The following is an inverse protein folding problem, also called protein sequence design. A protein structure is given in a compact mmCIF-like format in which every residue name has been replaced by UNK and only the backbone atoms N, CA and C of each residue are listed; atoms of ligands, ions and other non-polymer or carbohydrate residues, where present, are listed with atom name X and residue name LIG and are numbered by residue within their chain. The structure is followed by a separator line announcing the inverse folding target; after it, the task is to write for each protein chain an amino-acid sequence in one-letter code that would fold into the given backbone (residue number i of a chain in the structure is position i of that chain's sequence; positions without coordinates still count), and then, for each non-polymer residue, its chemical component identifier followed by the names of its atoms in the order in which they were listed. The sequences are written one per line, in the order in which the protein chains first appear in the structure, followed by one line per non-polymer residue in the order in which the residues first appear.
data_IF_168506648849
#
_entry.id   IF_168506648849
#
_cell.length_a   1.000
_cell.length_b   1.000
_cell.length_c   1.000
_cell.angle_alpha   90.00
_cell.angle_beta   90.00
_cell.angle_gamma   90.00
#
_symmetry.space_group_name_H-M   'P 1'
#
loop_
_entity.id
_entity.type
_entity.pdbx_description
1 polymer ?
#
# COMPACT_ATOMS: atom_id res chain seq x y z
N UNK A 1 17.17 -7.83 21.70
CA UNK A 1 15.64 -7.07 21.86
C UNK A 1 14.68 -8.24 20.70
N UNK A 2 13.55 -8.39 21.18
CA UNK A 2 12.83 -8.65 20.98
C UNK A 2 12.38 -8.95 19.41
N UNK A 3 12.39 -10.36 18.61
CA UNK A 3 11.81 -10.30 17.56
C UNK A 3 10.25 -10.00 16.65
N UNK A 4 10.03 -9.82 16.35
CA UNK A 4 8.86 -9.23 15.69
C UNK A 4 8.33 -9.97 14.89
N UNK A 5 7.04 -10.85 14.22
CA UNK A 5 6.86 -11.74 13.07
C UNK A 5 5.03 -11.58 12.91
N UNK A 6 5.07 -11.30 11.30
CA UNK A 6 4.10 -11.66 10.93
C UNK A 6 3.10 -12.41 10.93
N UNK A 7 1.94 -12.76 12.19
CA UNK A 7 1.41 -13.96 12.31
C UNK A 7 0.50 -14.33 11.39
N UNK A 8 -0.37 -13.43 11.09
CA UNK A 8 -1.51 -13.64 9.95
C UNK A 8 -1.43 -12.32 9.50
N UNK A 9 -2.08 -12.47 8.36
CA UNK A 9 -2.40 -11.13 7.33
C UNK A 9 -3.57 -11.85 6.42
N UNK A 10 -4.71 -10.65 6.16
CA UNK A 10 -5.79 -10.71 5.09
C UNK A 10 -5.93 -9.38 4.64
N UNK A 11 -6.66 -9.14 3.68
CA UNK A 11 -7.14 -7.98 3.06
C UNK A 11 -8.07 -7.76 2.21
N UNK A 12 -9.20 -7.11 1.96
CA UNK A 12 -10.01 -7.13 1.29
C UNK A 12 -9.62 -6.99 -0.40
N UNK A 13 -10.41 -7.37 -1.35
CA UNK A 13 -9.98 -7.07 -3.32
C UNK A 13 -10.31 -5.63 -2.89
N UNK A 14 -9.70 -5.12 -3.96
CA UNK A 14 -9.08 -3.80 -4.30
C UNK A 14 -10.19 -3.40 -5.37
N UNK A 15 -10.67 -2.44 -4.72
CA UNK A 15 -12.03 -1.82 -6.29
C UNK A 15 -11.41 -0.45 -6.86
N UNK A 16 -11.53 -0.80 -8.14
CA UNK A 16 -11.50 0.67 -8.69
C UNK A 16 -12.16 2.26 -8.21
N UNK A 17 -11.83 2.91 -8.79
CA UNK A 17 -12.39 4.29 -8.27
C UNK A 17 -13.84 4.10 -8.78
N UNK A 18 -14.97 4.43 -8.14
CA UNK A 18 -16.53 4.41 -8.22
C UNK A 18 -16.95 3.21 -8.79
N UNK A 19 -16.07 2.28 -8.30
CA UNK A 19 -16.37 0.60 -8.75
C UNK A 19 -17.11 0.42 -7.50
N UNK A 20 -17.02 -1.07 -7.41
CA UNK A 20 -17.79 -2.02 -6.10
C UNK A 20 -17.87 -1.73 -5.43
N UNK A 21 -17.19 -1.34 -4.57
CA UNK A 21 -16.91 -0.92 -3.16
C UNK A 21 -17.42 0.84 -2.98
N UNK A 22 -17.80 1.53 -3.71
CA UNK A 22 -18.30 2.87 -3.82
C UNK A 22 -19.43 3.25 -2.92
N UNK A 23 -20.49 2.18 -2.52
CA UNK A 23 -21.27 2.51 -1.75
C UNK A 23 -20.88 1.93 0.26
N UNK A 24 -20.15 1.61 0.14
CA UNK A 24 -19.66 1.11 1.44
C UNK A 24 -18.92 2.20 2.48
N UNK A 25 -18.89 2.18 3.63
CA UNK A 25 -18.43 3.65 4.27
C UNK A 25 -17.07 3.06 4.28
N UNK A 26 -15.77 4.21 4.19
CA UNK A 26 -14.26 3.94 4.81
C UNK A 26 -14.17 3.29 5.91
N UNK A 27 -14.83 3.70 7.18
CA UNK A 27 -15.18 3.00 8.59
C UNK A 27 -15.56 1.15 8.35
N UNK A 28 -16.19 1.10 7.87
CA UNK A 28 -16.58 -0.36 7.42
C UNK A 28 -16.05 -0.92 6.73
N UNK A 29 -15.39 -0.24 5.38
CA UNK A 29 -14.55 -1.22 4.85
C UNK A 29 -13.17 -1.55 5.59
N UNK A 30 -12.73 -0.46 6.72
CA UNK A 30 -11.57 -0.95 7.18
C UNK A 30 -11.53 -2.16 8.49
N UNK A 31 -13.25 -1.83 8.58
CA UNK A 31 -13.69 -3.28 9.94
C UNK A 31 -13.64 -4.64 9.17
N UNK A 32 -13.59 -4.64 7.76
CA UNK A 32 -13.67 -5.81 7.25
C UNK A 32 -12.54 -6.93 7.73
N UNK A 33 -11.58 -6.55 7.14
CA UNK A 33 -10.00 -7.27 6.93
C UNK A 33 -10.18 -8.11 8.61
N UNK A 34 -10.26 -6.72 9.97
CA UNK A 34 -10.22 -7.29 11.15
C UNK A 34 -10.77 -8.32 11.58
N UNK A 35 -12.46 -8.31 11.30
CA UNK A 35 -13.22 -9.21 11.45
C UNK A 35 -13.13 -10.37 10.39
N UNK A 36 -12.73 -10.51 9.67
CA UNK A 36 -11.75 -11.74 9.15
C UNK A 36 -10.90 -12.43 9.43
N UNK A 37 -9.71 -11.25 10.27
CA UNK A 37 -8.66 -11.96 11.04
C UNK A 37 -9.29 -12.89 12.23
N UNK A 38 -10.11 -11.72 13.25
CA UNK A 38 -10.70 -12.64 14.23
C UNK A 38 -11.77 -14.08 14.25
N UNK A 39 -12.42 -14.15 13.08
CA UNK A 39 -13.04 -15.07 12.52
C UNK A 39 -11.82 -16.51 12.45
N UNK A 40 -10.99 -15.85 11.47
CA UNK A 40 -10.56 -17.06 11.19
C UNK A 40 -9.56 -17.77 12.13
N UNK A 41 -9.08 -16.83 13.09
CA UNK A 41 -8.60 -17.46 14.91
C UNK A 41 -9.50 -17.44 15.78
N UNK A 42 -10.22 -18.31 15.66
CA UNK A 42 -10.91 -18.09 17.03
C UNK A 42 -10.96 -18.49 18.28
N UNK A 43 -9.13 -19.03 18.15
CA UNK A 43 -8.86 -19.60 19.61
C UNK A 43 -7.94 -18.33 20.27
N UNK A 44 -7.82 -17.18 19.26
CA UNK A 44 -6.54 -16.35 19.69
C UNK A 44 -7.56 -15.06 20.94
N UNK A 45 -6.90 -15.29 22.01
CA UNK A 45 -6.74 -13.94 23.10
C UNK A 45 -6.98 -12.98 22.64
N UNK A 46 -7.50 -12.42 22.07
CA UNK A 46 -8.03 -10.84 21.71
C UNK A 46 -7.55 -9.82 22.78
N UNK A 47 -8.05 -9.89 23.91
CA UNK A 47 -7.70 -9.33 25.33
C UNK A 47 -5.98 -9.12 25.27
N UNK A 48 -5.72 -9.92 24.50
CA UNK A 48 -3.67 -9.47 24.65
C UNK A 48 -3.33 -8.47 23.47
N UNK A 49 -4.30 -8.03 22.89
CA UNK A 49 -3.85 -7.17 21.70
C UNK A 49 -3.53 -5.81 22.42
N UNK A 50 -2.57 -5.26 22.12
CA UNK A 50 -2.22 -3.92 22.96
C UNK A 50 -2.65 -2.79 22.12
N UNK A 51 -2.49 -2.46 20.80
CA UNK A 51 -2.97 -1.66 20.33
C UNK A 51 -3.07 -1.97 18.78
N UNK A 52 -4.06 -1.47 17.78
CA UNK A 52 -4.53 -1.87 16.38
C UNK A 52 -3.73 -0.50 15.87
N UNK A 53 -3.19 -0.59 14.94
CA UNK A 53 -2.42 0.90 14.40
C UNK A 53 -2.72 0.23 12.89
N UNK A 54 -3.56 1.47 12.33
CA UNK A 54 -3.68 1.44 10.96
C UNK A 54 -3.10 2.66 10.35
N UNK A 55 -2.54 2.37 8.77
CA UNK A 55 -2.21 3.34 7.98
C UNK A 55 -3.63 4.14 7.40
N UNK A 56 -3.47 5.54 7.17
CA UNK A 56 -4.83 6.27 6.51
C UNK A 56 -3.97 7.32 5.69
N UNK A 57 -4.39 7.97 4.62
CA UNK A 57 -3.68 8.85 4.45
C UNK A 57 -4.68 10.14 4.33
N UNK A 58 -5.74 9.92 3.92
CA UNK A 58 -6.69 10.87 3.67
C UNK A 58 -6.82 11.95 4.96
N UNK A 59 -7.57 10.58 5.57
CA UNK A 59 -8.47 11.61 6.77
C UNK A 59 -9.24 12.70 6.58
N UNK A 60 -9.97 12.97 5.69
CA UNK A 60 -10.78 14.09 5.35
C UNK A 60 -12.37 13.81 5.54
N UNK A 61 -12.59 12.27 5.24
CA UNK A 61 -14.12 12.12 5.26
C UNK A 61 -14.89 11.46 6.63
N UNK A 62 -15.21 9.84 6.22
CA UNK A 62 -14.95 8.80 6.89
C UNK A 62 -14.46 8.09 7.85
N UNK A 63 -13.01 8.62 7.28
CA UNK A 63 -12.03 7.96 7.78
C UNK A 63 -11.44 9.18 8.46
N UNK A 64 -11.90 10.05 9.31
CA UNK A 64 -11.61 11.12 10.16
C UNK A 64 -11.33 10.76 11.48
N UNK A 65 -11.03 11.75 12.29
CA UNK A 65 -10.71 11.13 13.73
C UNK A 65 -9.52 10.31 13.88
N UNK A 66 -10.07 9.12 14.21
CA UNK A 66 -9.45 7.58 14.60
C UNK A 66 -9.82 6.55 13.89
N UNK A 67 -9.58 6.33 12.92
CA UNK A 67 -9.97 5.36 11.64
C UNK A 67 -9.67 3.87 12.53
N UNK A 68 -8.37 3.83 13.14
CA UNK A 68 -7.93 2.39 13.55
C UNK A 68 -8.89 2.30 14.77
N UNK A 69 -8.94 3.14 15.59
CA UNK A 69 -9.91 3.06 17.10
C UNK A 69 -11.65 2.83 16.17
N UNK A 70 -12.18 3.80 15.46
CA UNK A 70 -13.32 3.21 14.97
C UNK A 70 -13.29 1.85 14.49
N UNK A 71 -12.67 1.50 13.76
CA UNK A 71 -12.68 0.39 12.90
C UNK A 71 -12.45 -1.32 14.07
N UNK A 72 -11.55 -0.94 14.90
CA UNK A 72 -11.81 -2.26 16.19
C UNK A 72 -12.93 -1.97 16.85
N UNK A 73 -13.65 -1.22 17.29
CA UNK A 73 -14.78 -1.02 17.88
C UNK A 73 -16.12 -1.75 17.31
N UNK A 74 -16.09 -1.47 15.92
CA UNK A 74 -16.98 -1.66 15.03
C UNK A 74 -16.79 -3.22 14.70
N UNK A 75 -15.62 -3.84 14.67
CA UNK A 75 -14.64 -5.06 14.81
C UNK A 75 -15.52 -6.06 15.49
N UNK A 76 -15.67 -5.58 16.62
CA UNK A 76 -16.33 -6.11 18.28
C UNK A 76 -15.01 -6.24 18.95
N UNK A 77 -13.55 -5.90 18.57
CA UNK A 77 -12.75 -6.21 19.72
C UNK A 77 -12.84 -5.62 21.10
N UNK A 78 -12.24 -5.67 21.98
CA UNK A 78 -12.34 -5.21 23.35
C UNK A 78 -12.10 -3.65 23.03
N UNK A 79 -13.07 -3.23 24.01
CA UNK A 79 -12.85 -1.54 23.72
C UNK A 79 -11.52 -0.95 24.64
N UNK A 80 -10.90 -1.93 25.26
CA UNK A 80 -9.63 -1.67 25.92
C UNK A 80 -8.62 -1.37 25.26
N UNK A 81 -8.69 -1.82 24.35
CA UNK A 81 -7.25 -1.63 22.95
C UNK A 81 -7.37 -0.76 22.91
N UNK A 82 -5.82 0.31 22.73
CA UNK A 82 -5.96 1.15 21.78
C UNK A 82 -6.05 1.19 20.27
N UNK A 83 -6.03 2.34 20.01
CA UNK A 83 -6.01 2.76 18.28
C UNK A 83 -5.39 4.22 17.86
N UNK A 84 -4.35 3.61 16.83
CA UNK A 84 -3.61 4.66 16.35
C UNK A 84 -3.79 4.56 15.04
N UNK A 85 -4.09 6.13 14.29
CA UNK A 85 -3.72 6.10 12.90
C UNK A 85 -2.59 6.76 12.43
N UNK A 86 -1.66 6.02 11.53
CA UNK A 86 -0.45 6.65 10.86
C UNK A 86 -0.89 7.15 9.05
N UNK A 87 -0.30 8.55 9.19
CA UNK A 87 -0.05 9.22 7.53
C UNK A 87 1.26 9.38 7.78
N UNK A 88 1.71 8.46 6.20
CA UNK A 88 3.07 8.42 6.02
C UNK A 88 2.82 7.96 4.17
N UNK A 89 1.03 8.82 4.13
CA UNK A 89 0.74 8.58 2.69
C UNK A 89 0.82 7.58 2.02
N UNK A 90 1.32 7.27 0.87
CA UNK A 90 1.24 5.55 0.56
C UNK A 90 1.98 4.23 1.42
N UNK A 91 2.75 4.66 2.02
CA UNK A 91 3.70 3.61 2.75
C UNK A 91 2.97 4.26 4.40
N UNK A 92 1.34 4.49 4.54
CA UNK A 92 1.31 4.55 5.85
C UNK A 92 0.86 3.07 6.58
N UNK A 93 0.34 2.32 5.79
CA UNK A 93 0.30 0.43 6.79
C UNK A 93 1.78 0.06 6.56
N UNK A 94 2.36 0.06 6.08
CA UNK A 94 3.95 -0.32 6.10
C UNK A 94 4.48 0.40 7.13
N UNK A 95 4.20 1.58 7.95
CA UNK A 95 4.77 2.26 8.67
C UNK A 95 4.11 1.74 10.09
N UNK A 96 2.75 0.94 9.82
CA UNK A 96 2.29 1.31 10.80
C UNK A 96 2.56 -0.31 11.77
N UNK A 97 2.82 -1.05 10.89
CA UNK A 97 3.45 -2.39 10.97
C UNK A 97 4.96 -2.33 11.28
N UNK A 98 5.90 -1.36 10.92
CA UNK A 98 6.75 -1.06 11.48
C UNK A 98 7.42 -0.49 12.47
N UNK A 99 5.77 0.24 13.28
CA UNK A 99 6.00 0.37 14.33
C UNK A 99 5.36 -0.54 15.75
N UNK A 100 4.61 -1.16 15.33
CA UNK A 100 4.02 -2.47 16.11
C UNK A 100 5.63 -3.21 16.11
N UNK A 101 6.32 -3.54 15.15
CA UNK A 101 7.54 -3.87 15.22
C UNK A 101 8.36 -3.48 16.07
N UNK A 102 8.88 -2.31 16.19
CA UNK A 102 9.98 -1.48 17.08
C UNK A 102 8.99 -1.54 18.69
N UNK A 103 7.86 -1.34 18.76
CA UNK A 103 6.84 -1.56 19.90
C UNK A 103 7.49 -3.15 20.73
N UNK A 104 7.41 -4.21 20.02
CA UNK A 104 7.35 -5.50 20.26
C UNK A 104 9.15 -5.25 20.69
N UNK A 105 9.99 -4.31 19.91
CA UNK A 105 11.34 -4.71 20.07
C UNK A 105 12.48 -4.34 21.25
N UNK A 106 11.03 -3.09 21.70
CA UNK A 106 11.60 -2.43 23.14
C UNK A 106 10.75 -2.77 24.11
N UNK A 107 10.18 -4.08 24.06
CA UNK A 107 9.14 -4.97 24.98
C UNK A 107 7.40 -3.81 25.62
N UNK A 108 7.17 -3.09 24.40
CA UNK A 108 5.73 -2.42 25.31
C UNK A 108 4.99 -3.02 24.60
N UNK A 109 4.88 -3.94 24.38
CA UNK A 109 3.65 -4.73 24.13
C UNK A 109 4.09 -6.42 23.55
N UNK A 110 3.09 -7.15 23.28
CA UNK A 110 3.82 -8.43 23.14
C UNK A 110 3.01 -8.83 21.01
N UNK A 111 1.76 -8.17 21.32
CA UNK A 111 0.61 -8.78 20.34
C UNK A 111 0.08 -7.16 19.72
N UNK A 112 0.08 -7.16 18.77
CA UNK A 112 -0.65 -5.80 17.64
C UNK A 112 -1.25 -6.59 16.68
N UNK A 113 -2.47 -5.38 16.49
CA UNK A 113 -3.10 -5.61 14.86
C UNK A 113 -2.51 -4.15 14.09
N UNK A 114 -1.94 -4.58 13.02
CA UNK A 114 -2.06 -3.16 12.14
C UNK A 114 -2.55 -3.50 11.11
N UNK A 115 -2.55 -2.73 9.88
CA UNK A 115 -2.78 -2.66 8.52
C UNK A 115 -3.02 -1.34 8.00
N UNK A 116 -3.69 -1.36 7.48
CA UNK A 116 -4.52 0.16 6.34
C UNK A 116 -5.37 0.16 5.36
N UNK A 117 -6.30 1.29 5.34
CA UNK A 117 -6.96 1.84 4.93
C UNK A 117 -7.28 3.02 3.64
N UNK A 118 -7.70 2.82 2.46
CA UNK A 118 -7.79 3.86 1.78
C UNK A 118 -9.19 4.28 0.84
N UNK A 119 -10.16 4.81 1.12
CA UNK A 119 -11.29 4.77 0.39
C UNK A 119 -10.94 5.88 -0.23
N UNK A 120 -10.25 5.99 -1.56
CA UNK A 120 -10.26 7.41 -2.75
C UNK A 120 -11.49 7.61 -3.12
N UNK A 121 -12.28 6.53 -3.27
CA UNK A 121 -13.74 7.03 -3.78
C UNK A 121 -14.73 7.84 -3.16
N UNK A 122 -14.57 7.86 -1.86
CA UNK A 122 -15.28 8.32 -0.94
C UNK A 122 -14.29 9.91 -0.39
N UNK A 123 -13.34 10.22 -1.08
CA UNK A 123 -12.54 11.29 -0.42
C UNK A 123 -13.65 12.68 -0.29
N UNK A 124 -13.90 13.33 0.94
CA UNK A 124 -14.95 14.41 0.67
C UNK A 124 -14.29 15.54 -0.26
N UNK A 125 -15.60 16.52 -0.79
CA UNK A 125 -15.10 17.46 -1.23
C UNK A 125 -14.69 18.81 -0.18
N UNK A 126 -14.06 19.04 -0.42
CA UNK A 126 -13.27 19.95 1.36
C UNK A 126 -13.09 21.30 1.36
N UNK A 127 -13.51 22.60 1.90
CA UNK A 127 -13.27 23.73 1.57
C UNK A 127 -12.60 24.93 2.27
N UNK A 128 -11.91 25.72 1.79
CA UNK A 128 -11.66 26.49 3.18
C UNK A 128 -12.20 27.61 3.42
N UNK A 129 -12.07 27.80 4.79
CA UNK A 129 -11.93 29.24 5.41
C UNK A 129 -12.14 29.91 4.65
N UNK A 130 -12.50 31.19 4.05
CA UNK A 130 -12.55 32.76 3.83
C UNK A 130 -11.54 33.15 4.95
N UNK A 131 -10.82 34.27 3.93
CA UNK A 131 -9.44 34.74 5.14
C UNK A 131 -9.90 35.66 5.81
N UNK A 132 -11.21 36.85 5.33
CA UNK A 132 -11.87 37.55 6.25
C UNK A 132 -13.47 37.66 6.36
N UNK A 133 -14.14 38.10 7.35
CA UNK A 133 -15.62 37.77 7.41
C UNK A 133 -15.97 38.23 6.19
N UNK A 134 -16.75 37.75 5.77
CA UNK A 134 -17.71 38.19 4.14
C UNK A 134 -16.85 37.78 2.79
N UNK A 135 -15.37 37.40 3.65
CA UNK A 135 -14.84 36.75 2.40
C UNK A 135 -15.03 36.13 1.17
N UNK A 136 -14.66 36.03 0.25
CA UNK A 136 -15.14 35.57 -1.70
C UNK A 136 -13.73 34.67 -2.11
N UNK A 137 -12.85 34.43 -1.15
CA UNK A 137 -11.92 33.51 -1.39
C UNK A 137 -11.35 32.27 -0.85
N UNK A 138 -12.94 31.55 -1.67
CA UNK A 138 -12.92 30.25 -0.36
C UNK A 138 -12.77 28.82 -1.54
N UNK A 139 -11.57 28.35 -1.43
CA UNK A 139 -11.31 27.08 -2.38
C UNK A 139 -12.05 25.98 -1.66
N UNK A 140 -12.18 25.09 -3.22
CA UNK A 140 -13.03 23.96 -2.81
C UNK A 140 -12.36 22.65 -3.55
N UNK A 141 -11.33 21.75 -2.65
CA UNK A 141 -10.97 20.55 -3.37
C UNK A 141 -11.68 19.10 -3.66
N UNK A 142 -11.42 18.53 -4.10
CA UNK A 142 -11.44 17.22 -4.21
C UNK A 142 -10.52 16.33 -3.44
N UNK A 143 -10.92 15.72 -1.95
CA UNK A 143 -9.68 15.50 -1.12
C UNK A 143 -9.23 14.03 -1.55
N UNK A 144 -9.95 13.24 -2.73
CA UNK A 144 -9.55 11.55 -3.17
C UNK A 144 -7.88 11.73 -3.54
N UNK A 145 -7.23 12.94 -3.95
CA UNK A 145 -6.25 12.66 -4.30
C UNK A 145 -5.20 13.90 -4.81
N UNK A 146 -4.03 14.36 -5.11
CA UNK A 146 -3.67 15.74 -5.52
C UNK A 146 -3.28 17.04 -4.41
N UNK A 147 -2.57 17.48 -4.72
CA UNK A 147 -2.33 18.96 -3.63
C UNK A 147 -3.58 19.62 -3.44
N UNK A 148 -3.62 20.06 -2.08
CA UNK A 148 -4.71 21.06 -2.04
C UNK A 148 -4.56 21.85 -0.33
N UNK A 149 -4.78 23.34 -0.46
CA UNK A 149 -4.58 24.03 0.25
C UNK A 149 -3.14 24.37 0.43
N UNK A 150 -2.21 24.74 -0.68
CA UNK A 150 -0.85 24.59 -0.85
C UNK A 150 -0.36 26.00 -0.08
N UNK A 151 0.49 25.27 0.42
CA UNK A 151 1.44 26.73 1.13
C UNK A 151 2.57 26.94 -0.07
N UNK A 152 2.55 28.37 0.09
CA UNK A 152 3.42 29.19 -1.32
C UNK A 152 4.43 29.02 -1.11
N UNK A 153 4.93 28.96 0.26
CA UNK A 153 6.63 28.64 0.12
C UNK A 153 7.22 27.08 -0.07
N UNK A 154 5.65 26.00 0.08
CA UNK A 154 6.42 24.60 -0.23
C UNK A 154 6.47 24.87 -1.75
N UNK A 155 5.70 25.58 -2.16
CA UNK A 155 5.58 25.40 -4.07
C UNK A 155 6.79 26.25 -4.24
N UNK A 156 7.37 27.50 -3.81
CA UNK A 156 8.53 28.11 -4.28
C UNK A 156 9.69 27.15 -4.41
N UNK A 157 9.89 26.42 -2.79
CA UNK A 157 11.19 25.90 -2.79
C UNK A 157 11.11 24.52 -2.81
N UNK A 158 9.97 23.63 -3.15
CA UNK A 158 10.22 22.31 -3.60
C UNK A 158 9.13 21.81 -4.81
N UNK A 159 8.57 22.99 -5.12
CA UNK A 159 7.29 22.52 -5.99
C UNK A 159 6.04 21.69 -5.58
N UNK A 160 5.40 21.30 -6.25
CA UNK A 160 4.08 21.31 -5.86
C UNK A 160 3.53 19.83 -7.18
N UNK A 161 4.62 19.42 -7.72
CA UNK A 161 4.25 18.44 -9.13
C UNK A 161 3.00 17.48 -8.95
N UNK A 162 2.26 17.46 -9.43
CA UNK A 162 1.35 16.48 -9.52
C UNK A 162 2.12 14.97 -9.64
N UNK A 163 1.60 13.91 -9.02
CA UNK A 163 2.50 12.32 -9.02
C UNK A 163 2.95 12.17 -10.81
N UNK A 164 2.01 12.36 -11.12
CA UNK A 164 2.29 11.71 -12.90
C UNK A 164 3.40 12.26 -13.18
N UNK A 165 3.23 13.52 -12.83
CA UNK A 165 4.58 14.80 -13.44
C UNK A 165 6.09 14.45 -13.00
N UNK A 166 5.86 13.67 -11.52
CA UNK A 166 7.22 13.21 -10.41
C UNK A 166 7.81 12.05 -11.27
N UNK A 167 6.59 11.43 -12.21
CA UNK A 167 6.84 10.26 -12.92
C UNK A 167 7.71 10.73 -14.46
N UNK A 168 7.22 12.06 -14.79
CA UNK A 168 7.45 12.20 -16.16
C UNK A 168 9.35 12.80 -16.11
N UNK A 169 9.30 13.65 -14.45
CA UNK A 169 10.65 14.06 -14.89
C UNK A 169 11.97 12.71 -14.25
N UNK A 170 11.56 11.45 -13.94
CA UNK A 170 12.35 10.57 -13.35
C UNK A 170 12.36 10.00 -15.22
N UNK A 171 11.29 9.79 -16.04
CA UNK A 171 11.43 9.73 -17.58
C UNK A 171 12.62 10.52 -18.31
N UNK A 172 12.62 11.83 -17.58
CA UNK A 172 13.87 12.35 -18.15
C UNK A 172 15.13 11.82 -17.81
N UNK A 173 15.15 11.78 -16.04
CA UNK A 173 16.39 11.99 -15.53
C UNK A 173 17.13 10.55 -16.24
N UNK A 174 16.27 9.14 -16.00
CA UNK A 174 16.73 8.21 -16.45
C UNK A 174 16.34 7.47 -18.02
N UNK A 175 16.36 8.16 -19.05
CA UNK A 175 15.99 8.23 -20.41
C UNK A 175 15.56 6.65 -20.08
N UNK A 176 13.90 6.85 -19.92
CA UNK A 176 12.96 5.52 -19.91
C UNK A 176 12.12 6.19 -20.77
N UNK A 177 12.05 4.65 -22.06
CA UNK A 177 11.18 4.76 -22.84
C UNK A 177 9.75 4.48 -22.87
N UNK A 178 8.63 5.05 -23.63
CA UNK A 178 7.61 5.07 -23.40
C UNK A 178 7.04 2.97 -24.21
N UNK A 179 7.74 2.39 -24.77
CA UNK A 179 8.34 1.66 -24.63
C UNK A 179 8.18 0.51 -23.93
N UNK A 180 9.35 0.84 -22.86
CA UNK A 180 9.69 0.27 -21.73
C UNK A 180 8.58 0.26 -20.49
N UNK A 181 7.89 1.41 -20.45
CA UNK A 181 7.04 1.50 -19.41
C UNK A 181 5.20 1.07 -19.67
N UNK A 182 5.22 0.87 -21.20
CA UNK A 182 4.33 -0.01 -21.58
C UNK A 182 4.38 -1.68 -21.76
N UNK A 183 5.67 -2.40 -21.60
CA UNK A 183 6.06 -3.35 -21.57
C UNK A 183 5.88 -4.19 -20.16
N UNK A 184 6.81 -3.30 -19.10
CA UNK A 184 6.23 -2.86 -17.58
C UNK A 184 5.11 -3.19 -16.93
N UNK A 185 4.36 -2.31 -17.28
CA UNK A 185 2.89 -2.25 -17.39
C UNK A 185 1.56 -3.89 -17.93
N UNK A 186 2.62 -4.15 -19.05
CA UNK A 186 1.71 -5.05 -20.06
C UNK A 186 2.17 -6.60 -19.09
N UNK A 187 3.42 -6.50 -18.74
CA UNK A 187 3.75 -8.01 -17.64
C UNK A 187 3.26 -7.35 -16.09
N UNK A 188 2.84 -6.42 -15.93
CA UNK A 188 2.26 -6.48 -14.19
C UNK A 188 0.98 -7.15 -14.42
N UNK A 189 0.51 -6.74 -15.59
CA UNK A 189 -1.33 -7.06 -15.79
C UNK A 189 -0.83 -8.51 -15.68
N UNK A 190 -0.21 -9.11 -17.10
CA UNK A 190 -0.27 -10.51 -16.84
C UNK A 190 0.20 -11.33 -15.79
N UNK A 191 0.97 -11.15 -15.16
CA UNK A 191 1.17 -11.76 -13.98
C UNK A 191 0.25 -11.88 -12.77
N UNK A 192 -0.63 -10.23 -12.58
CA UNK A 192 -1.43 -10.52 -11.88
C UNK A 192 -2.94 -11.06 -12.22
N UNK A 193 -3.11 -11.38 -13.40
CA UNK A 193 -4.03 -12.20 -14.43
C UNK A 193 -3.69 -13.66 -14.10
N UNK A 194 -2.72 -14.11 -14.30
CA UNK A 194 -2.08 -15.55 -13.82
C UNK A 194 -2.13 -15.69 -12.18
N UNK A 195 -1.99 -14.74 -11.60
CA UNK A 195 -1.61 -14.70 -10.00
C UNK A 195 -3.69 -15.16 -9.72
N UNK A 196 -4.22 -14.49 -10.05
CA UNK A 196 -5.97 -14.52 -10.12
C UNK A 196 -6.50 -15.91 -10.77
N UNK A 197 -5.96 -16.34 -11.65
CA UNK A 197 -6.71 -17.64 -12.38
C UNK A 197 -6.23 -18.99 -11.52
N UNK A 198 -4.88 -18.82 -11.26
CA UNK A 198 -4.26 -20.21 -10.64
C UNK A 198 -4.76 -19.63 -9.01
N UNK A 199 -5.31 -18.86 -9.06
CA UNK A 199 -5.64 -19.04 -7.18
C UNK A 199 -4.62 -18.09 -6.20
N UNK A 200 -3.83 -17.83 -6.19
CA UNK A 200 -2.74 -17.10 -5.34
C UNK A 200 -3.04 -15.81 -4.74
N UNK A 201 -3.67 -15.08 -5.95
CA UNK A 201 -4.67 -13.96 -5.24
C UNK A 201 -5.56 -14.05 -4.05
N UNK A 202 -6.37 -15.63 -4.24
CA UNK A 202 -7.61 -15.68 -3.25
C UNK A 202 -6.56 -16.23 -2.02
N UNK A 203 -5.43 -16.22 -1.58
CA UNK A 203 -5.19 -16.64 -0.40
C UNK A 203 -4.61 -15.09 0.63
N UNK A 204 -4.84 -14.07 -0.04
CA UNK A 204 -4.80 -12.65 0.41
C UNK A 204 -6.44 -11.93 0.79
N UNK A 205 -7.21 -13.05 0.14
CA UNK A 205 -8.99 -11.84 0.49
C UNK A 205 -9.55 -12.35 1.20
N UNK A 206 -10.02 -11.67 1.85
CA UNK A 206 -11.21 -11.78 2.20
C UNK A 206 -12.89 -11.48 1.65
N UNK A 207 -13.31 -11.79 1.32
CA UNK A 207 -15.11 -11.31 0.63
C UNK A 207 -15.60 -10.32 1.28
N UNK A 208 -16.19 -9.36 0.85
CA UNK A 208 -16.20 -7.95 0.78
C UNK A 208 -17.91 -8.28 0.73
N UNK A 209 -19.10 -7.99 1.83
CA UNK A 209 -20.53 -7.89 1.50
C UNK A 209 -20.99 -6.76 1.69
N UNK A 210 -21.67 -6.54 0.24
CA UNK A 210 -21.63 -4.93 0.23
C UNK A 210 -23.56 -5.13 -0.10
N UNK A 211 -23.95 -4.21 0.53
CA UNK A 211 -25.65 -4.39 1.11
C UNK A 211 -26.01 -3.55 -0.32
N UNK A 212 -26.71 -4.15 -1.12
CA UNK A 212 -27.82 -4.08 -2.10
C UNK A 212 -29.67 -3.88 -1.58
N UNK A 213 -29.71 -2.27 -2.34
CA UNK A 213 -31.09 -2.03 -2.13
C UNK A 213 -32.12 -2.87 -2.95
N UNK A 214 -32.75 -3.27 -1.97
CA UNK A 214 -34.06 -4.21 -2.65
C UNK A 214 -33.16 -5.63 -3.70
N UNK A 215 -32.25 -5.94 -3.38
CA UNK A 215 -31.47 -7.12 -3.61
C UNK A 215 -31.07 -8.27 -2.90
N UNK A 216 -30.34 -9.30 -3.53
CA UNK A 216 -29.24 -9.91 -2.76
C UNK A 216 -27.92 -8.98 -2.64
N UNK A 217 -27.05 -9.09 -1.11
CA UNK A 217 -26.10 -8.90 -1.25
C UNK A 217 -25.16 -9.28 -2.27
N UNK A 218 -24.35 -8.29 -2.45
CA UNK A 218 -22.95 -8.60 -3.62
C UNK A 218 -22.10 -9.05 -3.24
N UNK A 219 -21.15 -9.90 -3.25
CA UNK A 219 -20.30 -10.63 -2.66
C UNK A 219 -19.09 -10.05 -3.19
N UNK A 220 -18.00 -9.42 -2.94
CA UNK A 220 -17.18 -8.54 -4.06
C UNK A 220 -15.84 -9.65 -3.26
N UNK A 221 -14.79 -10.62 -3.82
CA UNK A 221 -14.60 -11.30 -3.79
C UNK A 221 -12.87 -11.25 -4.63
N UNK A 222 -12.59 -10.38 -5.51
CA UNK A 222 -11.64 -10.38 -6.38
C UNK A 222 -11.33 -8.81 -7.16
N UNK A 223 -10.05 -8.54 -6.89
CA UNK A 223 -9.38 -7.49 -7.45
C UNK A 223 -9.88 -6.93 -8.68
N UNK A 224 -11.01 -6.07 -8.73
CA UNK A 224 -11.56 -5.18 -9.72
C UNK A 224 -10.85 -5.05 -10.85
N UNK A 225 -9.03 -3.91 -10.92
CA UNK A 225 -8.54 -3.52 -11.50
C UNK A 225 -7.49 -3.96 -13.08
N UNK A 226 -7.93 -5.64 -12.40
CA UNK A 226 -6.68 -6.20 -13.33
C UNK A 226 -7.48 -6.64 -14.67
N UNK A 227 -6.60 -6.45 -15.86
CA UNK A 227 -7.02 -6.07 -17.04
C UNK A 227 -6.30 -7.47 -17.96
N UNK A 228 -6.98 -8.71 -18.00
CA UNK A 228 -6.46 -9.85 -18.16
C UNK A 228 -6.18 -9.50 -20.20
N UNK A 229 -7.13 -8.84 -20.76
CA UNK A 229 -7.03 -8.44 -22.04
C UNK A 229 -6.14 -7.34 -22.59
N UNK A 230 -5.49 -6.80 -21.43
CA UNK A 230 -4.49 -5.74 -21.68
C UNK A 230 -3.94 -6.46 -23.30
N UNK A 231 -3.21 -5.60 -24.17
CA UNK A 231 -2.09 -5.84 -24.61
C UNK A 231 -1.04 -4.90 -25.47
N UNK A 232 -0.31 -4.67 -25.49
CA UNK A 232 0.62 -3.74 -25.89
C UNK A 232 0.46 -2.56 -26.99
N UNK A 233 -0.43 -3.00 -28.37
CA UNK A 233 -0.59 -2.49 -29.21
C UNK A 233 -2.05 -1.33 -28.42
N UNK A 234 -2.86 -2.36 -27.20
CA UNK A 234 -3.96 -1.05 -26.60
C UNK A 234 -3.28 -0.04 -25.72
N UNK A 235 -2.00 0.12 -25.34
CA UNK A 235 -1.47 0.47 -24.54
C UNK A 235 -0.52 1.65 -25.02
N UNK A 236 0.08 1.35 -25.97
CA UNK A 236 0.33 2.38 -27.22
C UNK A 236 -0.24 3.15 -27.65
N UNK A 237 -1.63 2.94 -27.68
CA UNK A 237 -2.88 4.27 -28.39
C UNK A 237 -3.11 4.77 -27.22
N UNK A 238 -2.98 4.96 -25.90
CA UNK A 238 -3.13 5.59 -24.83
C UNK A 238 -2.31 6.82 -24.98
N UNK A 239 -2.67 7.86 -24.80
CA UNK A 239 -2.99 9.43 -24.67
C UNK A 239 -1.95 9.65 -22.93
N UNK A 240 -0.48 10.45 -23.44
CA UNK A 240 -0.08 11.02 -22.05
C UNK A 240 -0.89 11.52 -20.94
N UNK A 241 -1.57 11.35 -20.14
CA UNK A 241 -2.25 11.96 -18.82
C UNK A 241 -1.85 13.20 -18.00
N UNK A 242 -0.01 13.25 -17.82
CA UNK A 242 0.15 14.18 -17.06
C UNK A 242 1.10 15.45 -17.63
N UNK A 243 1.46 15.30 -18.91
CA UNK A 243 2.35 16.20 -19.75
C UNK A 243 2.24 16.06 -21.05
N UNK A 244 1.30 17.37 -21.75
CA UNK A 244 0.83 17.40 -23.34
C UNK A 244 1.60 16.81 -24.07
N UNK A 245 3.22 17.85 -23.76
CA UNK A 245 4.08 17.67 -25.04
C UNK A 245 4.90 16.52 -24.40
N UNK A 246 5.58 15.55 -25.48
CA UNK A 246 6.52 14.45 -24.90
C UNK A 246 6.29 14.14 -23.68
N UNK A 247 5.08 13.66 -23.35
CA UNK A 247 4.47 13.06 -21.93
C UNK A 247 4.67 11.86 -22.36
N UNK A 248 5.12 10.48 -21.69
CA UNK A 248 5.22 9.38 -21.98
C UNK A 248 4.08 8.26 -20.79
N UNK A 249 4.06 9.01 -19.71
CA UNK A 249 3.24 8.90 -18.33
C UNK A 249 1.80 8.46 -19.05
N UNK A 250 1.04 7.37 -18.68
CA UNK A 250 -0.33 7.22 -19.09
C UNK A 250 -1.28 6.79 -18.18
N UNK A 251 -2.64 6.45 -18.38
CA UNK A 251 -3.38 5.50 -17.39
C UNK A 251 -3.05 3.95 -17.32
N UNK A 252 -2.58 3.85 -18.45
CA UNK A 252 -2.22 2.31 -18.68
C UNK A 252 -0.83 1.99 -17.57
N UNK A 253 0.37 2.44 -17.66
CA UNK A 253 1.13 2.49 -17.37
C UNK A 253 1.34 3.31 -15.95
N UNK A 254 0.26 3.48 -15.36
CA UNK A 254 -0.01 3.76 -13.99
C UNK A 254 -0.67 3.22 -12.77
N UNK A 255 -0.70 3.39 -12.13
CA UNK A 255 -1.51 2.66 -10.88
C UNK A 255 -2.83 3.20 -10.58
N UNK A 256 -4.03 2.86 -10.66
CA UNK A 256 -5.42 3.36 -10.40
C UNK A 256 -5.46 4.14 -9.52
N UNK A 257 -6.56 4.83 -9.28
CA UNK A 257 -7.06 5.79 -7.74
C UNK A 257 -7.95 4.25 -7.30
N UNK A 258 -8.14 4.05 -5.75
CA UNK A 258 -8.37 2.56 -5.51
C UNK A 258 -9.10 2.34 -4.31
N UNK A 259 -10.09 1.46 -3.96
CA UNK A 259 -10.29 1.68 -2.45
C UNK A 259 -10.22 -0.12 -1.90
N UNK A 260 -9.79 0.10 -0.64
CA UNK A 260 -9.19 -0.95 0.04
C UNK A 260 -8.26 -1.47 1.60
N UNK A 261 -8.65 -2.09 1.90
CA UNK A 261 -8.26 -2.46 3.49
C UNK A 261 -7.48 -3.63 3.84
N UNK A 262 -6.54 -4.08 4.37
CA UNK A 262 -5.84 -4.91 5.28
C UNK A 262 -5.25 -4.62 6.62
N UNK A 263 -5.67 -5.92 7.21
CA UNK A 263 -4.60 -6.42 8.62
C UNK A 263 -3.87 -6.71 8.79
N UNK A 264 -2.91 -7.30 8.92
CA UNK A 264 -2.13 -8.65 9.66
C UNK A 264 -1.80 -8.28 11.31
N UNK A 265 -1.29 -9.36 11.85
CA UNK A 265 -1.42 -9.83 13.45
C UNK A 265 0.13 -9.64 13.39
N UNK A 266 0.86 -8.61 14.09
CA UNK A 266 2.08 -8.97 14.41
C UNK A 266 2.38 -9.24 16.10
N UNK A 267 3.27 -10.09 16.45
CA UNK A 267 3.33 -10.57 17.59
C UNK A 267 4.43 -11.71 18.31
N UNK A 268 5.59 -11.12 19.40
CA UNK A 268 6.55 -11.91 19.56
C UNK A 268 6.74 -13.84 19.58
N UNK A 269 7.59 -14.07 19.84
CA UNK A 269 7.19 -15.81 19.86
C UNK A 269 6.63 -15.93 20.63
N UNK A 270 6.41 -15.29 22.53
CA UNK A 270 5.34 -15.37 23.35
C UNK A 270 3.74 -15.66 22.87
N UNK A 271 3.45 -14.45 22.16
CA UNK A 271 2.04 -14.28 21.59
C UNK A 271 2.08 -15.27 20.74
N UNK A 272 2.96 -15.58 20.07
CA UNK A 272 2.65 -16.71 18.72
C UNK A 272 2.48 -17.87 19.42
N UNK A 273 2.95 -18.43 19.88
CA UNK A 273 2.86 -19.68 20.88
C UNK A 273 1.35 -19.60 21.63
N UNK A 274 1.29 -18.45 22.77
CA UNK A 274 0.16 -18.18 23.78
C UNK A 274 -1.09 -18.48 22.59
N UNK A 275 -1.46 -17.85 21.55
CA UNK A 275 -2.06 -17.46 20.49
C UNK A 275 -2.38 -18.71 19.50
N UNK A 276 -1.67 -19.74 19.60
CA UNK A 276 -1.17 -20.32 18.39
C UNK A 276 -1.38 -20.09 16.69
N UNK A 277 -0.44 -19.35 17.18
CA UNK A 277 0.00 -19.21 15.45
C UNK A 277 0.88 -19.58 15.44
N UNK A 278 1.01 -19.91 14.00
CA UNK A 278 2.47 -20.11 13.00
C UNK A 278 3.04 -18.92 12.42
N UNK A 279 4.05 -18.34 12.47
CA UNK A 279 4.59 -17.38 11.93
C UNK A 279 4.70 -17.30 11.01
N UNK A 280 4.50 -16.44 9.55
CA UNK A 280 4.28 -16.30 8.51
C UNK A 280 5.67 -15.80 7.83
N UNK A 281 6.10 -14.94 8.95
CA UNK A 281 7.50 -14.25 8.30
C UNK A 281 8.30 -13.44 9.45
N UNK A 282 9.41 -13.09 10.00
CA UNK A 282 10.19 -12.83 11.11
C UNK A 282 10.45 -10.95 10.17
N UNK A 283 10.21 -9.84 10.66
CA UNK A 283 10.54 -8.66 10.32
C UNK A 283 12.03 -8.99 10.68
N UNK A 284 12.86 -8.34 10.00
CA UNK A 284 14.36 -8.15 10.27
C UNK A 284 14.63 -6.84 10.35
N UNK A 285 14.32 -6.12 9.85
CA UNK A 285 14.48 -4.33 9.56
C UNK A 285 13.50 -3.70 8.62
N UNK A 286 13.86 -1.74 9.26
CA UNK A 286 13.11 -1.30 8.23
C UNK A 286 13.71 -0.39 7.77
N UNK A 287 13.94 0.73 7.15
CA UNK A 287 14.18 1.90 6.61
C UNK A 287 13.78 2.99 6.29
N UNK A 288 13.32 4.11 6.27
CA UNK A 288 12.79 5.36 5.45
C UNK A 288 14.63 6.38 4.94
N UNK A 289 13.96 6.85 3.83
CA UNK A 289 14.80 7.76 3.43
C UNK A 289 14.42 9.20 2.64
N UNK A 290 14.65 10.07 2.61
CA UNK A 290 14.17 11.28 2.29
C UNK A 290 14.93 11.68 0.73
N UNK A 291 14.33 11.98 -0.58
CA UNK A 291 14.99 12.41 -1.69
C UNK A 291 14.12 13.84 -1.75
N UNK A 292 14.61 14.41 -3.10
CA UNK A 292 14.04 15.31 -3.79
C UNK A 292 12.63 15.01 -4.25
N UNK A 293 11.45 16.10 -3.54
CA UNK A 293 10.19 16.12 -4.09
C UNK A 293 10.05 15.83 -5.09
N UNK A 294 10.23 16.53 -6.26
CA UNK A 294 10.06 16.73 -7.37
C UNK A 294 9.99 14.95 -8.29
N UNK A 295 11.47 14.28 -7.86
CA UNK A 295 11.40 13.18 -8.37
C UNK A 295 11.19 12.10 -6.99
N UNK A 296 10.26 12.43 -6.07
CA UNK A 296 9.86 11.46 -5.28
C UNK A 296 9.64 9.52 -5.01
N UNK A 297 9.67 9.34 -6.39
CA UNK A 297 9.46 7.99 -7.09
C UNK A 297 10.76 7.39 -7.04
N UNK A 298 12.59 7.65 -6.67
CA UNK A 298 13.53 6.85 -6.77
C UNK A 298 13.73 6.86 -4.71
N UNK A 299 12.66 7.43 -4.28
CA UNK A 299 13.00 6.75 -3.00
C UNK A 299 13.48 5.24 -2.45
N UNK A 300 12.10 4.71 -2.93
CA UNK A 300 13.19 2.94 -2.59
C UNK A 300 14.56 2.57 -3.02
N UNK A 301 15.03 3.27 -3.60
CA UNK A 301 16.48 2.93 -3.67
C UNK A 301 17.45 3.62 -2.76
N UNK A 302 17.18 4.32 -1.95
CA UNK A 302 17.43 5.27 -0.63
C UNK A 302 17.05 4.01 0.06
N UNK A 303 15.97 4.11 0.55
CA UNK A 303 15.35 3.66 1.82
C UNK A 303 15.94 2.09 2.07
N UNK A 304 15.83 1.21 0.68
CA UNK A 304 16.23 -0.57 0.04
C UNK A 304 18.40 -0.30 0.49
N UNK A 305 18.96 0.46 0.09
CA UNK A 305 20.33 0.74 0.66
C UNK A 305 20.82 1.00 1.90
N UNK A 306 19.49 1.64 2.53
CA UNK A 306 19.78 1.85 3.86
C UNK A 306 19.02 0.92 5.36
N UNK A 307 18.60 0.12 4.42
CA UNK A 307 17.60 -1.26 5.06
C UNK A 307 18.77 -2.25 4.90
N UNK A 308 19.45 -2.63 3.71
CA UNK A 308 20.66 -3.54 3.54
C UNK A 308 21.53 -3.41 4.56
N UNK A 309 22.04 -2.14 3.90
CA UNK A 309 23.06 -1.51 5.25
C UNK A 309 22.89 -1.62 6.43
N UNK A 310 22.04 -1.93 7.04
CA UNK A 310 21.54 -1.70 8.72
C UNK A 310 21.52 -3.33 8.69
N UNK A 311 21.07 -4.21 8.05
CA UNK A 311 20.57 -5.41 8.33
C UNK A 311 21.92 -6.47 8.12
N UNK A 312 22.74 -5.12 7.37
CA UNK A 312 24.22 -6.56 6.67
C UNK A 312 23.83 -7.33 5.46
N UNK A 313 22.69 -6.99 5.22
CA UNK A 313 22.15 -8.58 4.11
C UNK A 313 22.83 -7.79 2.67
N UNK A 314 22.75 -8.29 1.60
CA UNK A 314 23.06 -7.79 0.21
C UNK A 314 21.72 -7.91 -1.10
N UNK A 315 21.55 -7.22 -1.82
CA UNK A 315 20.23 -7.65 -2.83
C UNK A 315 20.36 -8.50 -3.43
N UNK A 316 21.19 -9.21 -3.65
CA UNK A 316 21.31 -10.55 -4.44
C UNK A 316 20.83 -11.64 -3.39
N UNK A 317 20.75 -11.52 -1.89
CA UNK A 317 20.14 -12.31 -0.88
C UNK A 317 18.57 -12.43 -1.12
N UNK A 318 18.17 -11.64 -1.46
CA UNK A 318 16.79 -11.23 -1.94
C UNK A 318 16.27 -12.21 -2.92
N UNK A 319 15.17 -13.11 -2.46
CA UNK A 319 14.40 -14.04 -3.23
C UNK A 319 13.64 -13.13 -4.17
N UNK A 320 13.01 -12.44 -2.81
CA UNK A 320 11.65 -11.77 -3.60
C UNK A 320 11.58 -10.53 -3.77
N UNK A 321 11.10 -9.69 -4.34
CA UNK A 321 11.54 -8.00 -4.08
C UNK A 321 9.75 -7.62 -4.36
N UNK A 322 9.19 -7.19 -3.55
CA UNK A 322 8.08 -6.48 -3.74
C UNK A 322 8.27 -4.77 -3.97
N UNK A 323 8.06 -4.18 -5.28
CA UNK A 323 8.61 -2.98 -5.21
C UNK A 323 6.67 -2.12 -5.38
N UNK A 324 6.56 -1.23 -4.64
CA UNK A 324 5.21 -0.34 -5.43
C UNK A 324 5.27 0.02 -6.64
N UNK A 325 4.42 -0.35 -7.53
CA UNK A 325 4.03 -0.02 -8.64
C UNK A 325 3.18 1.63 -8.94
N UNK A 326 3.91 2.61 -8.74
CA UNK A 326 3.15 3.60 -8.62
C UNK A 326 2.82 4.11 -10.23
N UNK A 327 3.91 4.20 -10.71
CA UNK A 327 4.08 4.53 -12.15
C UNK A 327 5.02 3.16 -12.34
N UNK A 328 5.32 2.45 -14.24
CA UNK A 328 6.10 2.03 -14.54
C UNK A 328 7.31 2.76 -14.68
N UNK A 329 7.39 3.91 -15.41
CA UNK A 329 8.27 5.33 -15.23
C UNK A 329 9.29 4.92 -13.97
N UNK A 330 8.61 4.72 -12.15
CA UNK A 330 8.80 5.12 -11.15
C UNK A 330 9.70 3.84 -10.69
N UNK A 331 9.32 2.61 -11.41
CA UNK A 331 9.53 1.26 -11.03
C UNK A 331 10.54 1.05 -11.66
N UNK A 332 10.48 1.11 -13.25
CA UNK A 332 11.94 1.12 -14.05
C UNK A 332 13.05 2.23 -13.67
N UNK A 333 12.85 3.02 -12.87
CA UNK A 333 13.85 3.96 -12.62
C UNK A 333 14.22 3.27 -11.12
N UNK A 334 14.06 2.51 -10.54
CA UNK A 334 14.20 2.09 -9.25
C UNK A 334 14.90 0.72 -9.80
N UNK A 335 14.86 -0.27 -10.14
CA UNK A 335 15.26 -1.24 -10.34
C UNK A 335 16.65 -1.05 -11.37
N UNK A 336 16.50 0.40 -12.64
CA UNK A 336 17.82 0.37 -13.26
C UNK A 336 18.70 0.77 -12.09
N UNK A 337 18.47 2.00 -11.26
CA UNK A 337 18.96 2.56 -10.55
C UNK A 337 19.53 1.38 -9.06
N UNK A 338 18.83 0.50 -8.99
CA UNK A 338 19.24 -0.66 -7.98
C UNK A 338 20.44 -2.10 -8.81
N UNK A 339 20.51 -1.88 -10.32
CA UNK A 339 21.36 -2.36 -10.86
C UNK A 339 20.28 -3.63 -10.90
N UNK A 340 19.18 -4.04 -10.85
CA UNK A 340 18.19 -5.14 -11.51
C UNK A 340 17.95 -5.02 -13.08
N UNK A 341 17.98 -5.92 -13.62
CA UNK A 341 16.55 -6.27 -14.91
C UNK A 341 15.75 -6.15 -14.73
N UNK A 342 14.66 -4.95 -15.93
CA UNK A 342 13.56 -4.82 -15.80
C UNK A 342 12.52 -6.02 -15.59
N UNK A 343 13.10 -7.76 -16.25
CA UNK A 343 12.59 -8.55 -16.39
C UNK A 343 12.50 -9.25 -15.00
N UNK A 344 13.67 -9.04 -14.03
CA UNK A 344 13.57 -9.67 -12.82
C UNK A 344 12.58 -10.30 -12.42
N UNK A 345 12.85 -11.74 -12.45
CA UNK A 345 11.59 -12.55 -11.91
C UNK A 345 11.05 -12.44 -10.33
N UNK A 346 12.67 -12.31 -9.56
CA UNK A 346 12.03 -11.61 -8.11
C UNK A 346 11.34 -10.16 -7.98
N UNK A 347 11.03 -9.58 -9.21
CA UNK A 347 10.23 -8.39 -8.88
C UNK A 347 8.92 -8.67 -9.07
N UNK A 348 7.80 -8.39 -8.05
CA UNK A 348 6.94 -8.33 -8.04
C UNK A 348 6.24 -9.76 -8.86
N UNK A 349 6.39 -11.01 -8.52
CA UNK A 349 6.10 -12.18 -9.01
C UNK A 349 4.43 -12.80 -9.27
N UNK A 350 3.70 -11.73 -8.47
CA UNK A 350 2.00 -11.84 -9.47
C UNK A 350 1.51 -10.42 -9.30
N UNK A 351 2.63 -9.92 -9.70
CA UNK A 351 2.09 -8.13 -10.50
C UNK A 351 1.90 -7.41 -9.30
N UNK A 352 1.89 -6.26 -9.52
CA UNK A 352 1.67 -5.11 -8.93
C UNK A 352 0.52 -4.08 -8.67
N UNK A 353 1.10 -2.64 -8.53
CA UNK A 353 -0.49 -1.47 -7.99
C UNK A 353 -0.75 -1.47 -9.65
N UNK A 354 0.34 -1.53 -10.88
CA UNK A 354 -0.86 -1.14 -12.03
C UNK A 354 -1.60 -2.04 -12.39
N UNK A 355 -1.50 -3.36 -12.15
CA UNK A 355 -2.64 -4.34 -12.45
C UNK A 355 -3.61 -4.10 -11.04
N UNK A 356 -3.05 -4.62 -9.73
CA UNK A 356 -4.05 -4.87 -8.82
C UNK A 356 -4.80 -3.57 -8.37
N UNK A 357 -4.06 -2.21 -8.24
CA UNK A 357 -4.55 -0.84 -7.58
C UNK A 357 -3.39 -0.59 -6.72
N UNK A 358 -3.85 0.80 -6.23
CA UNK A 358 -3.36 1.45 -5.09
C UNK A 358 -3.79 2.00 -4.62
N UNK A 359 -4.76 1.55 -3.26
CA UNK A 359 -4.92 2.08 -2.41
C UNK A 359 -4.43 2.93 -0.99
N UNK A 360 -3.80 4.30 -1.05
CA UNK A 360 -2.79 4.72 -0.61
C UNK A 360 -2.39 4.05 1.19
N UNK A 361 -3.29 4.20 1.82
CA UNK A 361 -2.97 4.05 3.15
C UNK A 361 -2.62 2.29 3.66
N UNK A 362 -3.40 1.58 2.60
CA UNK A 362 -3.54 -0.25 2.94
C UNK A 362 -2.37 -0.71 1.90
N UNK A 363 -1.46 0.30 0.67
CA UNK A 363 -0.82 -0.60 0.19
C UNK A 363 0.61 -1.21 0.74
N UNK A 364 1.01 -0.69 2.13
CA UNK A 364 2.69 -0.83 2.72
C UNK A 364 2.04 -2.55 3.62
N UNK A 365 0.67 -2.35 3.71
CA UNK A 365 0.32 -3.60 4.64
C UNK A 365 0.23 -5.05 3.43
N UNK A 366 -0.64 -4.53 2.08
CA UNK A 366 -0.61 -5.80 1.34
C UNK A 366 0.94 -6.28 0.83
N UNK A 367 1.91 -5.30 0.79
CA UNK A 367 2.82 -5.82 0.06
C UNK A 367 3.64 -6.57 1.16
N UNK A 368 3.59 -6.09 2.26
CA UNK A 368 4.49 -7.12 3.31
C UNK A 368 3.16 -8.73 3.82
N UNK A 369 2.22 -8.59 3.00
CA UNK A 369 1.34 -9.53 3.24
C UNK A 369 1.37 -10.58 2.10
N UNK A 370 2.15 -9.96 0.80
CA UNK A 370 1.84 -10.82 0.09
C UNK A 370 3.60 -11.03 -0.56
N UNK A 371 4.34 -10.56 0.18
CA UNK A 371 5.41 -11.36 0.57
C UNK A 371 5.96 -12.20 1.49
N UNK A 372 5.15 -12.22 2.43
CA UNK A 372 5.40 -13.16 3.61
C UNK A 372 4.82 -14.19 3.11
N UNK A 373 3.33 -14.15 2.06
CA UNK A 373 2.70 -15.44 1.73
C UNK A 373 3.52 -16.33 0.67
N UNK A 374 4.51 -15.11 -0.17
CA UNK A 374 5.38 -15.68 -1.08
C UNK A 374 6.18 -16.32 -0.94
N UNK A 375 7.15 -15.96 0.28
CA UNK A 375 8.17 -16.66 0.96
C UNK A 375 7.66 -18.14 1.47
N UNK A 376 6.38 -18.57 1.71
CA UNK A 376 6.22 -19.42 2.30
C UNK A 376 5.81 -20.17 0.96
N UNK A 377 5.28 -19.99 0.13
CA UNK A 377 4.74 -20.80 -1.00
C UNK A 377 5.91 -20.97 -2.20
N UNK A 378 6.86 -20.63 -2.18
CA UNK A 378 8.09 -20.76 -3.12
C UNK A 378 9.28 -21.40 -2.32
N UNK A 379 8.99 -21.81 -0.98
CA UNK A 379 10.25 -21.99 0.56
C UNK A 379 11.33 -21.17 0.17
N UNK A 380 11.11 -19.81 0.23
CA UNK A 380 11.92 -18.50 0.10
C UNK A 380 12.50 -18.25 1.35
N UNK A 381 13.74 -17.45 1.35
CA UNK A 381 14.22 -17.17 2.29
C UNK A 381 14.25 -15.77 3.05
N UNK A 382 14.40 -14.20 1.77
CA UNK A 382 14.27 -13.23 2.16
C UNK A 382 13.44 -12.75 1.09
N UNK A 383 12.38 -11.49 1.45
CA UNK A 383 11.86 -10.38 0.55
C UNK A 383 12.06 -9.14 1.32
N UNK A 384 12.62 -8.28 -0.04
CA UNK A 384 12.48 -6.94 0.31
C UNK A 384 11.41 -6.42 0.30
N UNK A 385 10.90 -5.00 1.00
CA UNK A 385 9.58 -4.49 0.34
C UNK A 385 10.06 -2.78 0.37
N UNK A 386 9.56 -2.37 -0.78
CA UNK A 386 10.05 -1.05 -0.62
C UNK A 386 8.95 -0.44 -1.66
N UNK A 387 8.38 1.04 -1.40
CA UNK A 387 7.92 1.42 -1.95
C UNK A 387 7.85 3.35 -1.93
N UNK A 388 7.82 3.89 -2.95
CA UNK A 388 7.90 5.60 -3.22
C UNK A 388 6.89 6.35 -2.19
N UNK A 389 7.22 7.35 -1.52
CA UNK A 389 6.25 8.15 -1.17
C UNK A 389 6.10 9.54 -1.47
N UNK A 390 4.73 10.05 -1.49
CA UNK A 390 4.73 11.39 -2.16
C UNK A 390 5.86 12.02 -1.41
N UNK A 391 6.22 13.71 -1.46
CA UNK A 391 6.43 14.86 -1.29
C UNK A 391 7.98 14.10 -0.56
N UNK A 392 8.22 13.63 -1.82
CA UNK A 392 10.08 12.75 -2.06
C UNK A 392 10.68 12.15 -0.43
N UNK A 393 9.88 10.69 -0.34
CA UNK A 393 10.35 9.80 0.33
C UNK A 393 10.23 8.30 -0.03
N UNK A 394 11.25 7.75 0.61
CA UNK A 394 11.06 5.84 0.27
C UNK A 394 10.81 5.35 1.88
N UNK A 395 10.39 4.13 1.83
CA UNK A 395 10.10 3.14 2.67
C UNK A 395 10.07 1.68 2.35
N UNK A 396 11.82 0.80 2.97
CA UNK A 396 11.63 0.13 2.92
C UNK A 396 11.93 -1.13 3.86
N UNK A 397 11.38 -2.58 3.89
CA UNK A 397 11.15 -3.50 5.10
C UNK A 397 11.81 -4.63 4.45
N UNK A 398 12.40 -5.28 4.91
CA UNK A 398 13.03 -6.47 5.41
C UNK A 398 12.40 -7.84 5.81
N UNK A 399 12.04 -9.12 5.52
CA UNK A 399 11.56 -9.48 6.11
C UNK A 399 12.14 -11.16 5.77
N UNK A 400 11.78 -12.11 6.91
CA UNK A 400 12.62 -13.39 6.26
C UNK A 400 11.40 -14.95 6.80
N UNK A 401 11.52 -15.80 6.20
CA UNK A 401 10.70 -17.16 6.33
C UNK A 401 11.65 -17.46 7.38
N UNK A 402 10.74 -17.78 8.38
CA UNK A 402 10.87 -17.78 9.79
C UNK A 402 12.07 -19.26 10.11
#
# INVERSE_FOLDING_TARGET
MKSAYILDAIRTPIGAFGGSLSNLRADDLATVPLKALIERNPKADWDQVEDVILGCANQAGEDNRNIARMALLLAGLPYKIGGETINRLCSSGMAATINAYRSIALSEGNLFITGGIEHMTRGPWVISKASKAFGRDVEMHDSSFGWRFINPKMAELYGTDAMGQTAENLVELYNISREDQDLFAYNSQMKAAKAKDNGRLSEEICSVKIPQRRKEDLIFSSDEFIKPHTSLEKLETLRPAFRKDNGSVTAGNSSGLNDGAAALIIGNELAAKKNHFEPMARIVGAAVAGVEPKIMGIGPVEASKKVLNRTGLSLDQMDIIEINEAFSAQSLACTRAMKLEDNDPRINPNGGAIAIGHPLGMTGARLLQTAAIELQNQDKKYALITMCIGVGQGYATIIEKP
#
